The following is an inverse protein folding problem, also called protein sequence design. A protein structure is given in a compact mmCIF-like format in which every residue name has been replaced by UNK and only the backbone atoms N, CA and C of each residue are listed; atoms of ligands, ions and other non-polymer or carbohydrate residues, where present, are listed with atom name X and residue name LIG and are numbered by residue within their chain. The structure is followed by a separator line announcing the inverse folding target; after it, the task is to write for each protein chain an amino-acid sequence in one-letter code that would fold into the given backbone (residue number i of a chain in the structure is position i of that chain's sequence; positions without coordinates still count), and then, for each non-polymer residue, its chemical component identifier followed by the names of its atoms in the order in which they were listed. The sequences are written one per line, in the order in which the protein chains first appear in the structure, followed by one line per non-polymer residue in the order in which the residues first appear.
data_IF_250663902933
#
_entry.id   IF_250663902933
#
_cell.length_a   1.000
_cell.length_b   1.000
_cell.length_c   1.000
_cell.angle_alpha   90.00
_cell.angle_beta   90.00
_cell.angle_gamma   90.00
#
_symmetry.space_group_name_H-M   'P 1'
#
loop_
_entity.id
_entity.type
_entity.pdbx_description
1 polymer ?
#
# COMPACT_ATOMS: atom_id res chain seq x y z
N UNK A 1 40.57 -4.17 16.97
CA UNK A 1 39.54 -2.82 16.08
C UNK A 1 38.42 -2.17 17.05
N UNK A 2 38.45 -1.32 16.95
CA UNK A 2 37.45 -0.33 17.74
C UNK A 2 35.92 0.15 17.12
N UNK A 3 35.07 -0.05 17.78
CA UNK A 3 33.92 -0.14 16.85
C UNK A 3 32.98 0.96 17.10
N UNK A 4 33.00 2.03 17.31
CA UNK A 4 32.39 3.57 17.66
C UNK A 4 33.21 4.24 18.51
N UNK A 5 34.41 3.84 18.89
CA UNK A 5 35.17 4.17 19.90
C UNK A 5 35.32 2.92 21.45
N UNK A 6 34.36 1.84 21.08
CA UNK A 6 35.09 0.77 21.93
C UNK A 6 35.40 0.08 21.64
N UNK A 7 36.18 -0.66 22.73
CA UNK A 7 36.82 -1.99 22.30
C UNK A 7 35.67 -3.05 22.03
N UNK A 8 36.13 -4.20 21.76
CA UNK A 8 35.25 -5.75 21.29
C UNK A 8 34.37 -5.86 22.73
N UNK A 9 35.03 -6.15 23.94
CA UNK A 9 34.53 -6.54 24.60
C UNK A 9 33.75 -5.18 25.12
N UNK A 10 33.82 -3.58 25.14
CA UNK A 10 32.86 -2.92 25.80
C UNK A 10 31.94 -2.69 24.95
N UNK A 11 31.74 -2.85 23.66
CA UNK A 11 30.89 -2.65 22.78
C UNK A 11 29.92 -4.07 22.89
N UNK A 12 30.43 -5.67 23.33
CA UNK A 12 29.91 -6.46 23.71
C UNK A 12 28.65 -6.48 25.05
N UNK A 13 29.37 -5.19 25.83
CA UNK A 13 28.87 -5.20 26.74
C UNK A 13 27.26 -3.67 26.43
N UNK A 14 27.70 -2.75 25.93
CA UNK A 14 27.15 -1.37 25.95
C UNK A 14 25.68 -2.37 24.80
N UNK A 15 25.97 -3.29 23.76
CA UNK A 15 24.96 -4.40 23.09
C UNK A 15 24.09 -4.54 24.01
N UNK A 16 24.23 -5.37 25.60
CA UNK A 16 24.07 -6.49 26.14
C UNK A 16 22.83 -5.50 26.75
N UNK A 17 23.58 -4.19 27.53
CA UNK A 17 22.93 -3.36 28.31
C UNK A 17 21.59 -2.39 27.84
N UNK A 18 21.73 -2.35 26.00
CA UNK A 18 20.45 -1.81 24.74
C UNK A 18 19.57 -2.58 24.64
N UNK A 19 20.37 -3.35 23.66
CA UNK A 19 19.09 -4.37 23.12
C UNK A 19 18.70 -5.65 24.04
N UNK A 20 19.34 -5.59 25.58
CA UNK A 20 19.04 -6.30 26.57
C UNK A 20 19.67 -7.71 26.25
N UNK A 21 19.93 -8.21 25.37
CA UNK A 21 21.06 -9.22 25.25
C UNK A 21 22.16 -9.28 24.26
N UNK A 22 23.30 -10.14 24.48
CA UNK A 22 24.39 -9.92 23.00
C UNK A 22 24.01 -10.64 21.74
N UNK A 23 23.80 -10.53 21.39
CA UNK A 23 22.60 -10.80 19.47
C UNK A 23 23.94 -10.70 18.77
N UNK A 24 23.86 -11.73 18.08
CA UNK A 24 25.03 -11.78 16.99
C UNK A 24 24.69 -10.65 16.06
N UNK A 25 23.30 -10.51 15.65
CA UNK A 25 23.06 -9.52 14.49
C UNK A 25 23.79 -8.29 14.83
N UNK A 26 23.15 -7.59 16.43
CA UNK A 26 23.33 -6.78 16.45
C UNK A 26 25.33 -6.15 16.70
N UNK A 27 26.02 -7.26 16.96
CA UNK A 27 27.16 -7.66 17.15
C UNK A 27 28.12 -6.87 16.04
N UNK A 28 27.50 -8.21 14.89
CA UNK A 28 28.34 -7.69 13.03
C UNK A 28 27.42 -6.42 12.99
N UNK A 29 26.40 -5.66 13.54
CA UNK A 29 26.10 -4.47 12.97
C UNK A 29 26.82 -3.17 13.38
N UNK A 30 27.71 -3.31 14.35
CA UNK A 30 28.73 -2.66 14.47
C UNK A 30 29.62 -2.44 14.04
N UNK A 31 29.98 -3.49 13.75
CA UNK A 31 31.40 -3.73 12.43
C UNK A 31 30.86 -3.32 10.85
N UNK A 32 29.48 -2.97 10.50
CA UNK A 32 28.77 -2.37 9.63
C UNK A 32 29.08 -1.26 9.74
N UNK A 33 28.12 -0.01 10.52
CA UNK A 33 28.28 0.83 11.10
C UNK A 33 29.39 1.69 10.92
N UNK A 34 30.80 0.82 11.89
CA UNK A 34 32.06 1.37 11.83
C UNK A 34 32.19 1.41 10.22
N UNK A 35 32.28 0.29 9.79
CA UNK A 35 32.64 0.60 8.44
C UNK A 35 31.98 1.77 7.46
N UNK A 36 31.07 1.86 7.39
CA UNK A 36 29.79 2.62 6.44
C UNK A 36 30.55 4.04 7.70
N UNK A 37 30.53 4.44 8.67
CA UNK A 37 31.10 6.19 9.23
C UNK A 37 32.74 5.82 8.88
N UNK A 38 33.41 5.22 8.81
CA UNK A 38 34.85 5.07 7.98
C UNK A 38 34.52 5.61 6.42
N UNK A 39 34.05 5.25 5.70
CA UNK A 39 33.63 5.54 4.24
C UNK A 39 32.96 7.09 4.29
N UNK A 40 32.27 7.46 5.40
CA UNK A 40 31.73 8.59 4.89
C UNK A 40 32.86 9.89 5.26
N UNK A 41 32.63 10.99 4.11
CA UNK A 41 33.63 12.44 4.89
C UNK A 41 33.28 12.64 6.06
N UNK A 42 34.50 13.20 6.61
CA UNK A 42 34.81 13.96 8.29
C UNK A 42 33.36 14.72 8.01
N UNK A 43 33.05 15.39 9.16
CA UNK A 43 32.13 16.37 9.76
C UNK A 43 30.53 16.07 8.79
N UNK A 44 30.34 15.38 7.99
CA UNK A 44 29.41 15.35 7.33
C UNK A 44 27.82 15.00 8.04
N UNK A 45 27.09 15.40 8.29
CA UNK A 45 25.80 15.56 8.95
C UNK A 45 24.97 14.15 8.22
N UNK A 46 24.58 12.77 9.10
CA UNK A 46 24.30 11.76 8.39
C UNK A 46 23.07 11.73 8.39
N UNK A 47 21.99 10.55 7.94
CA UNK A 47 21.08 9.75 8.28
C UNK A 47 21.64 8.86 7.85
N UNK A 48 20.65 7.93 8.51
CA UNK A 48 20.55 6.34 8.45
C UNK A 48 19.34 5.13 7.84
N UNK A 49 19.70 4.59 7.07
CA UNK A 49 18.50 3.48 6.42
C UNK A 49 19.09 2.46 7.02
N UNK A 50 17.85 1.67 7.74
CA UNK A 50 18.24 -0.02 7.86
C UNK A 50 17.51 -0.82 6.76
N UNK A 51 18.28 -1.95 6.11
CA UNK A 51 17.14 -2.09 5.30
C UNK A 51 16.29 -4.16 6.14
N UNK A 52 16.35 -3.69 7.45
CA UNK A 52 15.67 -4.89 7.83
C UNK A 52 15.67 -4.11 9.24
N UNK A 53 14.00 -4.71 10.21
CA UNK A 53 13.66 -4.43 11.58
C UNK A 53 14.57 -5.02 12.63
N UNK A 54 14.93 -6.05 11.99
CA UNK A 54 16.14 -7.22 13.46
C UNK A 54 17.39 -6.65 13.51
N UNK A 55 17.31 -6.77 14.74
CA UNK A 55 19.09 -6.33 15.83
C UNK A 55 19.67 -5.02 15.08
N UNK A 56 19.84 -4.42 13.49
CA UNK A 56 20.53 -3.82 12.95
C UNK A 56 20.16 -2.54 13.37
N UNK A 57 18.95 -2.02 13.47
CA UNK A 57 18.65 -0.62 13.84
C UNK A 57 19.13 -0.31 15.22
N UNK A 58 19.80 -1.26 15.77
CA UNK A 58 20.08 -0.95 17.51
C UNK A 58 21.38 -0.67 17.37
N UNK A 59 22.57 -1.10 16.44
CA UNK A 59 23.70 -1.03 16.16
C UNK A 59 23.58 0.53 16.20
N UNK A 60 22.72 0.81 15.26
CA UNK A 60 23.23 2.47 14.53
C UNK A 60 22.55 3.20 15.77
N UNK A 61 21.74 2.92 15.97
CA UNK A 61 21.29 3.79 17.40
C UNK A 61 22.29 4.02 18.55
N UNK A 62 22.99 2.62 18.77
CA UNK A 62 23.84 2.76 19.68
C UNK A 62 24.99 3.79 19.65
N UNK A 63 25.75 3.60 18.08
CA UNK A 63 26.61 4.08 17.54
C UNK A 63 26.77 5.29 16.87
N UNK A 64 25.14 5.53 16.56
CA UNK A 64 25.27 6.99 16.03
C UNK A 64 24.48 7.93 16.48
N UNK A 65 24.42 9.24 16.30
CA UNK A 65 23.29 9.96 16.81
C UNK A 65 21.52 9.47 16.10
N UNK A 66 21.60 8.66 15.42
CA UNK A 66 20.70 8.59 14.52
C UNK A 66 19.78 7.42 14.80
N UNK A 67 18.73 7.89 15.16
CA UNK A 67 17.32 7.22 16.11
C UNK A 67 16.08 7.04 15.46
N UNK A 68 15.32 6.20 15.64
CA UNK A 68 14.02 6.20 15.44
C UNK A 68 12.94 7.33 15.87
N UNK A 69 13.50 8.20 16.83
CA UNK A 69 12.91 9.14 17.72
C UNK A 69 12.79 9.94 17.54
N UNK A 70 14.53 10.52 16.95
CA UNK A 70 14.60 11.89 16.30
C UNK A 70 14.18 11.79 14.73
N UNK A 71 13.62 10.74 14.24
CA UNK A 71 13.65 10.55 12.73
C UNK A 71 14.71 10.58 11.83
N UNK A 72 15.99 9.97 11.99
CA UNK A 72 17.29 10.16 11.50
C UNK A 72 17.81 8.76 10.97
N UNK A 73 16.94 7.78 12.09
CA UNK A 73 17.16 6.35 11.60
C UNK A 73 15.51 6.23 10.84
N UNK A 74 15.72 5.46 9.60
CA UNK A 74 14.70 5.02 9.12
C UNK A 74 14.70 3.31 8.98
N UNK A 75 13.47 2.96 9.16
CA UNK A 75 13.65 1.09 8.82
C UNK A 75 12.85 0.75 8.10
N UNK A 76 13.47 0.45 6.49
CA UNK A 76 12.50 0.00 5.58
C UNK A 76 12.80 -1.54 5.15
N UNK A 77 11.97 -2.46 5.94
CA UNK A 77 12.21 -3.81 5.61
C UNK A 77 11.86 -4.08 4.66
N UNK A 78 13.54 -4.60 3.89
CA UNK A 78 13.41 -5.59 2.84
C UNK A 78 14.02 -6.93 2.75
N UNK A 79 14.20 -7.19 4.01
CA UNK A 79 14.26 -8.69 4.48
C UNK A 79 16.50 -8.91 3.77
N UNK A 80 16.95 -7.60 3.89
CA UNK A 80 18.26 -7.82 3.69
C UNK A 80 19.44 -7.34 4.32
N UNK A 81 20.01 -8.15 5.55
CA UNK A 81 20.75 -7.42 6.28
C UNK A 81 22.07 -6.41 5.78
N UNK A 82 21.20 -5.39 6.02
CA UNK A 82 22.40 -3.98 5.52
C UNK A 82 21.67 -2.71 5.94
N UNK A 83 22.67 -1.61 5.72
CA UNK A 83 22.67 -0.27 6.22
C UNK A 83 23.27 0.77 5.39
N UNK A 84 22.84 1.73 5.24
CA UNK A 84 23.33 3.37 4.77
C UNK A 84 23.25 4.72 5.73
N UNK A 85 24.35 4.81 5.11
CA UNK A 85 24.58 6.41 6.54
C UNK A 85 24.99 7.11 4.98
N UNK A 86 23.98 8.51 5.02
CA UNK A 86 24.22 9.26 3.99
C UNK A 86 23.74 10.30 4.29
N UNK A 87 24.47 11.48 3.64
CA UNK A 87 24.61 12.92 3.59
C UNK A 87 22.88 13.36 3.79
N UNK A 88 22.51 14.41 5.05
CA UNK A 88 21.02 14.45 5.19
C UNK A 88 20.46 15.52 4.15
N UNK A 89 21.22 15.93 3.45
CA UNK A 89 20.63 16.91 2.54
C UNK A 89 20.71 16.71 1.00
N UNK A 90 22.19 15.74 0.63
CA UNK A 90 22.35 15.73 -0.90
C UNK A 90 21.68 14.62 -0.94
N UNK A 91 21.92 13.46 -0.07
CA UNK A 91 21.45 11.82 0.08
C UNK A 91 22.62 10.90 -0.64
N UNK A 92 23.99 11.75 -1.20
CA UNK A 92 24.62 10.53 -1.49
C UNK A 92 25.76 10.27 0.18
N UNK A 93 25.81 8.47 -0.25
CA UNK A 93 26.24 7.80 0.83
C UNK A 93 26.57 6.18 0.75
N UNK A 94 26.81 5.67 1.83
CA UNK A 94 27.44 4.23 2.18
C UNK A 94 26.46 3.18 2.13
N UNK A 95 26.64 2.43 1.64
CA UNK A 95 25.61 1.03 1.32
C UNK A 95 26.23 0.25 2.01
N UNK A 96 26.49 -0.19 3.16
CA UNK A 96 27.03 -1.72 3.98
C UNK A 96 26.16 -2.84 3.90
N UNK A 97 26.62 -3.82 3.81
CA UNK A 97 26.04 -5.48 3.97
C UNK A 97 27.16 -6.38 4.04
N UNK A 98 26.52 -7.41 4.65
CA UNK A 98 27.08 -9.00 4.24
C UNK A 98 27.01 -9.61 3.10
N UNK A 99 28.87 -9.53 2.52
CA UNK A 99 28.68 -10.23 1.49
C UNK A 99 28.52 -11.46 1.53
N UNK A 100 27.57 -12.18 1.00
CA UNK A 100 27.81 -13.91 0.58
C UNK A 100 28.79 -14.74 0.01
N UNK A 101 29.52 -14.33 -0.91
CA UNK A 101 30.83 -14.95 -0.93
C UNK A 101 32.07 -14.89 -0.42
N UNK A 102 32.19 -13.96 1.03
CA UNK A 102 32.92 -13.85 1.69
C UNK A 102 32.54 -14.48 2.83
N UNK A 103 31.47 -14.97 3.28
CA UNK A 103 31.51 -16.17 4.43
C UNK A 103 31.86 -17.61 4.20
N UNK A 104 32.29 -17.77 3.18
CA UNK A 104 33.18 -19.02 2.70
C UNK A 104 33.91 -19.98 3.55
N UNK A 105 34.96 -18.68 4.69
CA UNK A 105 35.85 -19.11 5.51
C UNK A 105 35.17 -18.91 7.26
N UNK A 106 33.95 -18.67 7.31
CA UNK A 106 33.55 -17.98 8.41
C UNK A 106 32.18 -19.22 8.81
N UNK A 107 31.65 -20.53 8.79
CA UNK A 107 30.74 -21.67 9.13
C UNK A 107 30.22 -21.08 10.34
N UNK A 108 30.24 -20.80 11.52
CA UNK A 108 29.27 -20.47 12.35
C UNK A 108 28.64 -19.09 11.93
N UNK A 109 29.29 -18.38 11.07
CA UNK A 109 28.20 -16.98 10.89
C UNK A 109 27.68 -17.27 9.69
N UNK A 110 28.03 -18.25 8.39
CA UNK A 110 27.26 -19.06 7.23
C UNK A 110 25.79 -19.31 8.44
N UNK A 111 26.18 -20.31 9.11
CA UNK A 111 25.19 -21.09 9.79
C UNK A 111 24.29 -20.19 10.22
N UNK A 112 24.41 -19.47 11.32
CA UNK A 112 23.15 -17.91 11.58
C UNK A 112 22.47 -17.63 10.85
N UNK A 113 23.29 -16.87 9.58
CA UNK A 113 22.73 -15.96 8.63
C UNK A 113 21.54 -16.85 8.23
N UNK A 114 22.10 -17.96 7.66
CA UNK A 114 20.93 -19.02 6.75
C UNK A 114 20.24 -19.75 7.33
N UNK A 115 20.46 -19.30 8.54
CA UNK A 115 19.36 -20.56 9.49
C UNK A 115 19.74 -21.92 9.41
N UNK A 116 20.76 -22.58 8.83
CA UNK A 116 20.88 -24.33 8.22
C UNK A 116 21.20 -24.88 9.13
N UNK A 117 21.00 -24.93 10.85
CA UNK A 117 20.57 -25.43 12.02
C UNK A 117 19.74 -24.79 13.05
N UNK A 118 19.06 -25.63 13.46
CA UNK A 118 18.19 -25.03 14.88
C UNK A 118 19.33 -24.19 15.82
N UNK A 119 18.52 -23.25 16.37
CA UNK A 119 19.11 -22.72 17.51
C UNK A 119 19.70 -22.85 18.33
N UNK A 120 18.99 -24.00 18.56
CA UNK A 120 19.92 -25.10 19.73
C UNK A 120 20.87 -25.43 19.63
N UNK A 121 21.21 -25.82 18.53
CA UNK A 121 22.44 -26.78 17.78
C UNK A 121 23.71 -25.19 17.59
N UNK A 122 23.06 -24.53 17.36
CA UNK A 122 24.18 -23.43 17.21
C UNK A 122 25.17 -22.99 18.35
N UNK A 123 26.56 -22.61 17.92
CA UNK A 123 27.37 -22.24 19.55
C UNK A 123 27.10 -21.16 19.26
N UNK A 124 27.07 -20.29 20.27
CA UNK A 124 26.86 -18.62 20.83
C UNK A 124 27.95 -17.87 20.93
N UNK A 125 29.15 -18.57 21.57
CA UNK A 125 30.10 -18.50 21.73
C UNK A 125 31.24 -18.21 20.42
N UNK A 126 30.82 -19.43 19.85
CA UNK A 126 31.70 -19.47 19.05
C UNK A 126 31.81 -18.81 17.65
N UNK A 127 30.12 -18.74 17.59
CA UNK A 127 29.92 -17.20 16.34
C UNK A 127 30.13 -16.38 16.93
N UNK A 128 29.94 -15.69 18.22
CA UNK A 128 30.84 -14.23 18.22
C UNK A 128 32.02 -14.04 18.23
N UNK A 129 33.10 -15.11 18.47
CA UNK A 129 33.90 -15.22 18.37
C UNK A 129 34.84 -14.89 16.76
N UNK A 130 34.06 -15.93 16.12
CA UNK A 130 33.73 -15.73 14.47
C UNK A 130 33.80 -14.20 13.96
N UNK A 131 32.41 -13.53 14.66
CA UNK A 131 32.23 -12.25 14.10
C UNK A 131 33.33 -11.32 14.55
N UNK A 132 34.03 -11.58 15.46
CA UNK A 132 34.64 -10.54 16.33
C UNK A 132 36.07 -10.74 15.37
N UNK A 133 36.46 -12.09 14.88
CA UNK A 133 37.44 -11.93 13.91
C UNK A 133 37.22 -11.76 13.04
N UNK A 134 36.22 -12.08 11.94
CA UNK A 134 35.90 -11.81 10.71
C UNK A 134 35.71 -9.88 10.63
N UNK A 135 35.37 -9.23 11.25
CA UNK A 135 35.16 -8.01 11.04
C UNK A 135 34.81 -7.66 10.01
N UNK A 136 35.39 -6.46 9.14
CA UNK A 136 35.03 -6.29 7.95
C UNK A 136 35.62 -7.42 6.58
N UNK A 137 36.10 -8.35 6.78
CA UNK A 137 36.64 -9.19 6.02
C UNK A 137 35.29 -9.72 5.44
N UNK A 138 34.04 -9.94 5.99
CA UNK A 138 32.68 -10.67 5.47
C UNK A 138 31.77 -9.48 4.89
N UNK A 139 31.99 -8.10 4.83
CA UNK A 139 31.07 -6.86 4.44
C UNK A 139 31.54 -6.62 2.89
N UNK A 140 30.70 -5.86 2.52
CA UNK A 140 30.61 -4.82 1.32
C UNK A 140 30.19 -4.02 1.22
N UNK A 141 30.74 -3.68 1.02
CA UNK A 141 30.23 -1.49 0.79
C UNK A 141 29.88 -0.87 -0.94
N UNK A 142 29.17 -0.36 -0.42
CA UNK A 142 29.45 0.62 -2.41
C UNK A 142 28.61 1.93 -2.00
N UNK A 143 28.73 3.28 -2.71
CA UNK A 143 28.67 4.57 -2.73
C UNK A 143 26.55 3.94 -3.54
N UNK A 144 25.99 5.10 -2.74
CA UNK A 144 24.84 5.23 -3.47
C UNK A 144 24.12 6.90 -3.31
N UNK A 145 22.91 6.95 -3.87
CA UNK A 145 22.46 8.14 -3.89
C UNK A 145 20.84 7.40 -3.39
N UNK A 146 20.39 8.49 -2.12
CA UNK A 146 19.47 8.08 -1.23
C UNK A 146 18.20 8.76 -2.75
N UNK A 147 16.90 7.93 -2.69
CA UNK A 147 16.03 8.67 -3.30
C UNK A 147 15.69 10.00 -2.50
N UNK A 148 15.05 10.94 -3.57
CA UNK A 148 14.33 12.09 -2.77
C UNK A 148 13.24 12.16 -1.89
N UNK A 149 12.74 11.19 -2.19
CA UNK A 149 11.22 11.13 -0.89
C UNK A 149 11.76 10.46 0.11
N UNK A 150 12.96 10.44 0.28
CA UNK A 150 13.28 9.80 1.82
C UNK A 150 14.30 10.77 2.20
N UNK A 151 14.73 12.05 1.42
CA UNK A 151 15.41 13.18 2.50
C UNK A 151 14.47 14.14 2.96
N UNK A 152 15.00 15.04 3.59
CA UNK A 152 14.40 16.14 4.12
C UNK A 152 13.24 15.90 5.51
N UNK A 153 12.90 16.89 6.09
CA UNK A 153 11.72 16.29 7.71
C UNK A 153 10.39 16.40 6.32
N UNK A 154 9.71 15.58 6.93
CA UNK A 154 8.35 15.90 6.71
C UNK A 154 7.46 16.35 7.47
N UNK A 155 7.04 17.45 7.28
CA UNK A 155 5.78 18.01 8.58
C UNK A 155 4.85 17.12 8.76
N UNK A 156 4.22 17.49 9.99
CA UNK A 156 2.94 16.86 10.38
C UNK A 156 1.78 17.81 10.20
N UNK A 157 2.00 19.05 9.54
CA UNK A 157 0.93 19.71 9.31
C UNK A 157 0.47 19.80 10.69
N UNK A 158 -0.83 20.85 10.80
CA UNK A 158 -1.74 21.45 12.09
C UNK A 158 -2.36 20.08 12.40
N UNK A 159 -2.55 20.46 13.46
CA UNK A 159 -3.17 19.14 14.56
C UNK A 159 -4.69 19.33 14.45
N UNK A 160 -5.35 18.55 14.01
CA UNK A 160 -6.68 18.56 14.68
C UNK A 160 -7.32 17.43 15.52
N UNK A 161 -8.14 17.55 15.91
CA UNK A 161 -9.25 16.58 16.53
C UNK A 161 -9.87 15.95 15.83
N UNK A 162 -9.73 14.25 15.95
CA UNK A 162 -10.72 13.45 15.33
C UNK A 162 -12.08 13.22 15.80
N UNK A 163 -13.10 13.52 15.17
CA UNK A 163 -14.38 13.50 15.27
C UNK A 163 -15.10 12.24 15.77
N UNK A 164 -14.44 10.85 15.37
CA UNK A 164 -14.56 9.87 15.94
C UNK A 164 -14.11 9.54 17.77
N UNK A 165 -13.01 9.66 17.60
CA UNK A 165 -12.51 9.05 18.92
C UNK A 165 -11.92 10.38 19.98
N UNK A 166 -11.85 11.73 19.05
CA UNK A 166 -11.75 13.46 20.06
C UNK A 166 -10.40 13.21 20.19
N UNK A 167 -9.25 12.28 19.91
CA UNK A 167 -7.91 12.26 19.76
C UNK A 167 -7.33 13.09 18.51
N UNK A 168 -6.31 14.09 19.14
CA UNK A 168 -5.71 15.02 18.55
C UNK A 168 -4.41 14.33 17.67
N UNK A 169 -4.93 14.81 16.17
CA UNK A 169 -4.04 14.09 15.27
C UNK A 169 -3.26 14.48 13.97
N UNK A 170 -2.56 14.37 12.87
CA UNK A 170 -2.09 15.14 12.17
C UNK A 170 -3.20 15.59 10.95
N UNK A 171 -3.55 16.77 10.93
CA UNK A 171 -4.63 17.48 9.79
C UNK A 171 -4.70 16.55 8.21
N UNK A 172 -3.16 16.39 8.03
CA UNK A 172 -3.08 16.04 6.41
C UNK A 172 -3.18 14.18 6.44
N UNK A 173 -3.51 13.76 7.47
CA UNK A 173 -3.92 12.53 7.50
C UNK A 173 -5.21 12.04 7.37
N UNK A 174 -6.00 13.00 6.81
CA UNK A 174 -7.40 12.87 6.28
C UNK A 174 -8.24 13.51 7.29
N UNK A 175 -9.92 13.35 7.37
CA UNK A 175 -11.32 14.01 8.06
C UNK A 175 -11.17 13.37 9.78
N UNK A 176 -10.36 12.20 9.41
CA UNK A 176 -10.11 11.73 11.11
C UNK A 176 -9.00 10.70 10.93
N UNK A 177 -8.44 10.50 12.50
CA UNK A 177 -7.26 9.84 12.56
C UNK A 177 -6.97 8.35 12.10
N UNK A 178 -5.69 8.28 11.34
CA UNK A 178 -5.40 6.99 11.14
C UNK A 178 -5.86 5.64 11.93
N UNK A 179 -6.09 6.05 13.40
CA UNK A 179 -6.83 4.66 13.82
C UNK A 179 -7.83 4.55 13.40
N UNK A 180 -9.18 5.65 13.49
CA UNK A 180 -10.15 5.60 13.25
C UNK A 180 -10.50 4.98 11.19
N UNK A 181 -10.05 5.19 11.05
CA UNK A 181 -9.53 4.55 9.35
C UNK A 181 -9.21 3.10 9.53
N UNK A 182 -9.10 2.18 10.40
CA UNK A 182 -8.91 0.99 10.52
C UNK A 182 -7.65 0.61 10.57
N UNK A 183 -6.48 1.71 11.15
CA UNK A 183 -5.09 1.10 11.28
C UNK A 183 -4.61 0.88 13.10
N UNK A 184 -5.83 0.63 13.74
CA UNK A 184 -5.96 0.28 14.92
C UNK A 184 -4.79 -0.95 15.11
N UNK A 185 -4.34 -1.09 15.70
CA UNK A 185 -3.37 -2.54 15.90
C UNK A 185 -4.03 -3.56 17.12
N UNK A 186 -5.20 -3.21 17.32
CA UNK A 186 -6.18 -3.92 18.74
C UNK A 186 -7.94 -3.91 18.42
N UNK A 187 -8.06 -4.62 18.91
CA UNK A 187 -9.90 -4.80 18.88
C UNK A 187 -10.11 -3.98 19.79
N UNK A 188 -11.36 -3.41 19.79
CA UNK A 188 -12.23 -2.48 20.57
C UNK A 188 -12.47 -3.23 21.80
N UNK A 189 -11.82 -3.17 23.05
CA UNK A 189 -12.13 -3.37 24.19
C UNK A 189 -13.76 -3.30 24.59
N UNK A 190 -14.80 -3.84 25.58
CA UNK A 190 -15.73 -3.53 25.93
C UNK A 190 -16.30 -2.12 26.26
N UNK A 191 -15.14 -1.45 26.98
CA UNK A 191 -15.25 -0.04 27.17
C UNK A 191 -14.90 1.27 26.72
N UNK A 192 -14.39 0.64 25.21
CA UNK A 192 -14.05 1.45 24.17
C UNK A 192 -14.67 2.05 23.59
N UNK A 193 -15.30 3.34 23.91
CA UNK A 193 -16.17 4.01 23.94
C UNK A 193 -17.27 4.57 24.68
N UNK A 194 -16.75 3.88 25.83
CA UNK A 194 -17.17 4.61 27.44
C UNK A 194 -16.68 5.51 27.61
N UNK A 195 -16.91 6.52 28.68
CA UNK A 195 -16.05 7.59 29.26
C UNK A 195 -14.52 7.10 29.64
N UNK A 196 -13.65 7.62 29.41
CA UNK A 196 -12.55 7.84 29.33
C UNK A 196 -12.10 7.42 31.22
N UNK A 197 -11.19 6.34 31.20
CA UNK A 197 -10.80 6.40 32.91
C UNK A 197 -10.30 7.52 32.85
N UNK A 198 -10.45 8.90 33.81
CA UNK A 198 -9.75 10.26 33.98
C UNK A 198 -8.77 9.77 35.51
N UNK A 199 -7.70 9.94 35.34
CA UNK A 199 -6.61 9.91 36.28
C UNK A 199 -6.10 11.15 37.17
N UNK A 200 -5.95 11.48 37.97
CA UNK A 200 -5.77 12.30 38.81
C UNK A 200 -4.28 12.49 38.30
N UNK A 201 -3.83 13.97 38.83
CA UNK A 201 -2.64 14.52 38.55
C UNK A 201 -1.92 13.19 39.63
N UNK A 202 -2.17 12.25 40.47
CA UNK A 202 -1.60 11.18 41.26
C UNK A 202 -1.50 9.85 40.34
N UNK A 203 -2.24 9.85 39.23
CA UNK A 203 -2.19 8.38 38.50
C UNK A 203 -3.41 7.76 39.41
N UNK A 204 -4.40 8.29 40.07
CA UNK A 204 -5.67 7.84 40.94
C UNK A 204 -6.61 8.10 39.48
N UNK A 205 -7.29 6.43 39.54
CA UNK A 205 -8.12 6.23 37.91
C UNK A 205 -9.27 6.74 39.18
N UNK A 206 -10.30 7.55 38.13
CA UNK A 206 -11.73 8.13 38.96
C UNK A 206 -12.56 7.97 37.48
N UNK A 207 -13.81 7.54 37.52
CA UNK A 207 -14.98 7.70 36.80
C UNK A 207 -15.02 8.90 36.28
N UNK A 208 -15.37 9.76 35.27
CA UNK A 208 -15.56 11.10 35.40
C UNK A 208 -17.25 10.90 35.35
N UNK A 209 -17.75 12.21 35.67
CA UNK A 209 -19.20 12.34 35.60
C UNK A 209 -19.18 11.97 34.01
N UNK A 210 -20.13 11.79 33.45
CA UNK A 210 -20.81 11.64 32.26
C UNK A 210 -21.41 13.02 31.96
N UNK A 211 -20.57 13.21 30.88
CA UNK A 211 -21.57 14.44 30.05
C UNK A 211 -22.65 14.29 29.17
N UNK A 212 -23.30 13.23 29.44
CA UNK A 212 -24.51 12.36 28.18
C UNK A 212 -25.30 11.60 29.30
N UNK A 213 -25.55 11.79 30.64
CA UNK A 213 -26.73 10.98 31.65
C UNK A 213 -27.92 11.09 30.82
N UNK A 214 -28.22 11.61 29.25
CA UNK A 214 -29.59 11.91 28.94
C UNK A 214 -29.48 10.57 27.72
N UNK A 215 -28.18 9.97 27.05
CA UNK A 215 -28.32 9.17 25.76
C UNK A 215 -27.62 7.84 26.30
N UNK A 216 -28.45 7.26 26.75
CA UNK A 216 -28.15 5.60 26.89
C UNK A 216 -27.05 5.05 25.61
N UNK A 217 -25.64 5.14 25.66
CA UNK A 217 -25.30 4.06 24.50
C UNK A 217 -25.97 2.93 25.17
N UNK A 218 -26.47 2.79 24.06
CA UNK A 218 -27.34 0.90 23.96
C UNK A 218 -25.98 0.63 23.07
N UNK A 219 -25.70 -0.32 24.14
CA UNK A 219 -24.46 -1.54 22.90
C UNK A 219 -25.67 -2.48 22.05
N UNK A 220 -26.29 -1.29 20.90
CA UNK A 220 -26.26 -2.18 20.26
C UNK A 220 -25.50 -2.04 18.76
N UNK A 221 -24.33 -1.93 18.91
CA UNK A 221 -23.18 -1.87 17.44
C UNK A 221 -23.06 -3.23 17.38
N UNK A 222 -23.81 -3.74 16.83
CA UNK A 222 -23.37 -5.26 15.82
C UNK A 222 -25.01 -5.86 15.39
N UNK A 223 -26.07 -5.82 16.55
CA UNK A 223 -27.26 -6.07 16.16
C UNK A 223 -27.57 -5.60 14.49
N UNK A 224 -27.55 -5.95 13.18
CA UNK A 224 -27.94 -5.78 11.74
C UNK A 224 -29.76 -5.79 12.68
N UNK A 225 -30.20 -4.62 11.82
CA UNK A 225 -31.19 -4.24 12.17
C UNK A 225 -32.58 -5.54 11.62
N UNK A 226 -33.56 -5.33 12.64
CA UNK A 226 -34.41 -6.40 13.30
C UNK A 226 -35.30 -7.08 11.62
N UNK A 227 -34.50 -7.69 10.71
CA UNK A 227 -35.22 -8.00 9.41
C UNK A 227 -35.78 -9.12 9.58
N UNK A 228 -37.12 -8.49 9.08
CA UNK A 228 -38.75 -10.06 9.62
C UNK A 228 -37.84 -10.64 8.13
N UNK A 229 -37.95 -11.67 8.90
CA UNK A 229 -37.79 -13.24 7.71
C UNK A 229 -39.57 -13.96 7.77
N UNK A 230 -39.56 -14.38 7.16
CA UNK A 230 -40.80 -15.59 6.89
C UNK A 230 -40.71 -16.81 6.07
N UNK A 231 -41.14 -17.41 6.33
CA UNK A 231 -41.21 -18.63 5.44
C UNK A 231 -41.69 -18.70 4.24
N UNK A 232 -41.55 -18.50 3.21
CA UNK A 232 -41.95 -18.69 2.01
C UNK A 232 -43.35 -18.51 1.68
N UNK A 233 -44.08 -20.06 2.41
CA UNK A 233 -45.57 -20.02 2.56
C UNK A 233 -46.14 -18.59 3.30
N UNK A 234 -45.74 -17.89 3.93
CA UNK A 234 -46.10 -16.77 4.61
C UNK A 234 -45.70 -15.51 4.10
N UNK A 235 -45.02 -15.69 2.59
CA UNK A 235 -44.51 -14.62 2.42
C UNK A 235 -45.15 -14.23 0.90
N UNK A 236 -46.29 -14.46 0.70
CA UNK A 236 -47.44 -13.89 -0.06
C UNK A 236 -47.60 -12.81 0.02
N UNK A 237 -48.35 -11.92 -0.36
CA UNK A 237 -49.07 -10.46 -0.45
C UNK A 237 -47.65 -9.17 0.56
N UNK A 238 -46.15 -10.44 0.56
CA UNK A 238 -45.22 -9.19 1.00
C UNK A 238 -44.52 -8.74 0.33
N UNK A 239 -43.47 -7.77 0.52
CA UNK A 239 -42.55 -7.53 -0.18
C UNK A 239 -41.74 -8.01 -0.40
N UNK A 240 -40.13 -8.07 -1.33
CA UNK A 240 -39.06 -8.64 -1.30
C UNK A 240 -38.22 -7.62 -0.74
N UNK A 241 -37.37 -7.67 0.17
CA UNK A 241 -36.36 -6.76 0.95
C UNK A 241 -35.24 -6.74 -0.06
N UNK A 242 -35.00 -7.53 -0.93
CA UNK A 242 -33.54 -7.73 -1.80
C UNK A 242 -33.85 -8.35 -2.79
N UNK A 243 -32.92 -8.19 -4.26
CA UNK A 243 -32.65 -8.79 -4.94
C UNK A 243 -32.46 -10.56 -4.98
N UNK A 244 -33.51 -11.38 -5.47
CA UNK A 244 -32.90 -12.82 -5.22
C UNK A 244 -32.31 -13.20 -6.69
N UNK A 245 -30.99 -13.55 -6.48
CA UNK A 245 -30.40 -14.31 -8.08
C UNK A 245 -30.93 -15.70 -8.09
N UNK A 246 -31.26 -16.25 -9.56
CA UNK A 246 -31.99 -17.36 -9.81
C UNK A 246 -30.66 -18.00 -11.18
N UNK A 247 -30.08 -18.84 -10.43
CA UNK A 247 -28.78 -19.30 -11.23
C UNK A 247 -29.51 -20.91 -12.28
N UNK A 248 -29.79 -20.80 -13.38
CA UNK A 248 -30.00 -21.93 -14.04
C UNK A 248 -28.41 -22.45 -15.31
N UNK A 249 -28.59 -23.33 -14.22
CA UNK A 249 -26.69 -24.28 -15.09
C UNK A 249 -26.87 -23.93 -16.64
N UNK A 250 -25.45 -23.13 -16.75
CA UNK A 250 -25.57 -23.38 -18.37
C UNK A 250 -26.40 -22.81 -19.36
N UNK A 251 -27.48 -21.70 -18.73
CA UNK A 251 -28.30 -20.64 -19.44
C UNK A 251 -28.61 -19.72 -18.74
N UNK A 252 -28.78 -19.48 -17.47
CA UNK A 252 -28.61 -18.05 -17.23
C UNK A 252 -28.39 -17.89 -15.54
N UNK A 253 -27.83 -16.22 -15.53
CA UNK A 253 -27.68 -16.06 -14.07
C UNK A 253 -27.83 -14.71 -13.86
N UNK A 254 -29.42 -14.54 -13.18
CA UNK A 254 -29.46 -12.91 -13.02
C UNK A 254 -30.70 -13.35 -11.74
N UNK A 255 -31.58 -11.73 -11.66
CA UNK A 255 -32.17 -11.50 -10.59
C UNK A 255 -33.94 -12.17 -10.97
N UNK A 256 -34.06 -13.20 -10.29
CA UNK A 256 -35.72 -13.72 -10.42
C UNK A 256 -36.96 -12.57 -9.85
N UNK A 257 -36.44 -12.55 -8.42
CA UNK A 257 -36.79 -11.06 -7.54
C UNK A 257 -36.46 -10.01 -7.33
N UNK A 258 -36.88 -8.82 -7.93
CA UNK A 258 -36.24 -7.60 -7.04
C UNK A 258 -36.39 -7.15 -5.87
N UNK A 259 -36.03 -6.08 -5.38
CA UNK A 259 -36.63 -5.08 -4.47
C UNK A 259 -37.94 -4.96 -4.72
N UNK A 260 -38.28 -4.77 -3.69
CA UNK A 260 -39.86 -3.92 -3.65
C UNK A 260 -41.50 -4.76 -4.53
N UNK A 261 -40.59 -6.48 -4.99
CA UNK A 261 -41.50 -7.38 -5.99
C UNK A 261 -42.27 -8.34 -4.81
N UNK A 262 -43.72 -8.18 -5.17
CA UNK A 262 -44.69 -8.16 -4.43
C UNK A 262 -44.93 -9.83 -4.27
N UNK A 263 -44.43 -10.61 -3.70
CA UNK A 263 -44.60 -12.03 -3.52
C UNK A 263 -45.70 -12.53 -3.87
N UNK A 264 -45.97 -13.07 -5.23
CA UNK A 264 -47.26 -14.11 -4.99
C UNK A 264 -47.10 -15.07 -4.91
N UNK A 265 -48.44 -16.03 -5.41
CA UNK A 265 -48.79 -17.44 -4.83
C UNK A 265 -48.19 -18.57 -6.08
N UNK A 266 -48.37 -17.69 -7.51
CA UNK A 266 -47.33 -18.12 -8.63
C UNK A 266 -45.51 -18.45 -7.62
N UNK A 267 -45.12 -17.17 -7.21
CA UNK A 267 -43.89 -17.05 -6.79
C UNK A 267 -42.88 -18.19 -5.74
N UNK A 268 -44.50 -19.08 -4.87
CA UNK A 268 -43.88 -19.85 -4.02
C UNK A 268 -43.03 -21.29 -4.57
N UNK A 269 -42.79 -21.67 -5.83
CA UNK A 269 -42.32 -22.93 -6.30
C UNK A 269 -41.30 -22.15 -7.09
N UNK A 270 -41.30 -21.30 -7.52
CA UNK A 270 -39.84 -20.37 -7.86
C UNK A 270 -38.77 -20.29 -6.79
N UNK A 271 -39.10 -19.63 -5.67
CA UNK A 271 -38.55 -20.01 -4.77
C UNK A 271 -37.62 -20.81 -4.26
N UNK A 272 -38.66 -21.83 -3.88
CA UNK A 272 -38.42 -22.89 -3.06
C UNK A 272 -37.17 -23.53 -4.23
N UNK A 273 -37.69 -23.64 -5.89
CA UNK A 273 -36.48 -24.15 -6.64
C UNK A 273 -35.01 -23.82 -6.92
N UNK A 274 -35.51 -22.61 -6.41
CA UNK A 274 -34.44 -21.49 -6.26
C UNK A 274 -33.54 -21.78 -4.65
N UNK A 275 -34.21 -23.16 -4.05
CA UNK A 275 -33.01 -23.28 -2.74
C UNK A 275 -33.52 -22.12 -1.38
N UNK A 276 -34.55 -20.78 -1.52
CA UNK A 276 -35.02 -20.06 -0.44
C UNK A 276 -35.78 -20.97 0.16
N UNK A 277 -36.20 -21.30 1.21
CA UNK A 277 -37.35 -22.00 2.16
C UNK A 277 -37.34 -20.55 3.10
N UNK A 278 -36.75 -19.59 3.27
CA UNK A 278 -37.09 -18.02 3.83
C UNK A 278 -36.68 -16.78 2.87
N UNK A 279 -37.50 -15.75 3.28
CA UNK A 279 -36.99 -14.84 2.50
C UNK A 279 -37.44 -13.50 3.89
N UNK A 280 -36.32 -12.23 3.12
CA UNK A 280 -37.00 -11.31 4.06
C UNK A 280 -37.45 -10.23 2.90
N UNK A 281 -38.59 -9.59 4.11
CA UNK A 281 -39.36 -8.91 3.41
C UNK A 281 -39.46 -7.28 4.46
N UNK A 282 -40.18 -6.57 3.25
CA UNK A 282 -39.71 -4.64 3.88
C UNK A 282 -40.48 -4.89 4.62
N UNK A 283 -40.46 -3.88 5.94
CA UNK A 283 -41.14 -4.38 7.53
C UNK A 283 -40.31 -2.86 7.91
N UNK A 284 -41.14 -1.97 9.24
CA UNK A 284 -40.65 -0.84 9.62
C UNK A 284 -39.09 -0.89 10.23
N UNK A 285 -38.88 -1.75 10.20
CA UNK A 285 -36.88 -1.56 10.67
C UNK A 285 -36.21 -1.69 9.62
N UNK A 286 -36.54 -1.98 8.40
CA UNK A 286 -35.54 -1.52 6.97
C UNK A 286 -35.55 -0.14 6.92
N UNK A 287 -36.21 0.82 7.37
CA UNK A 287 -36.60 2.20 7.64
C UNK A 287 -35.06 2.96 8.84
N UNK A 288 -34.66 2.51 9.82
CA UNK A 288 -34.00 2.83 10.86
C UNK A 288 -32.95 3.32 9.93
N UNK A 289 -32.27 5.11 10.59
CA UNK A 289 -31.70 5.54 9.55
C UNK A 289 -30.45 5.52 10.41
N UNK A 290 -30.13 4.53 11.59
CA UNK A 290 -28.54 3.89 11.73
C UNK A 290 -28.48 3.00 10.36
N UNK A 291 -28.69 2.37 9.59
CA UNK A 291 -28.15 1.93 8.61
C UNK A 291 -28.54 2.15 6.87
N UNK A 292 -27.83 2.11 6.15
CA UNK A 292 -27.51 2.48 5.14
C UNK A 292 -27.60 0.90 4.23
N UNK A 293 -28.93 0.80 3.01
CA UNK A 293 -29.28 -0.22 2.44
C UNK A 293 -27.83 -0.32 1.34
N UNK A 294 -27.44 -1.51 0.89
CA UNK A 294 -26.26 -1.72 0.40
C UNK A 294 -26.27 -1.39 -0.92
N UNK A 295 -27.63 -0.77 -1.89
CA UNK A 295 -27.50 -0.32 -2.89
C UNK A 295 -27.21 1.15 -3.27
N UNK A 296 -27.87 1.88 -2.20
CA UNK A 296 -27.57 3.21 -1.78
C UNK A 296 -26.03 3.61 -1.30
N UNK A 297 -25.60 2.84 -0.24
CA UNK A 297 -23.68 2.44 0.35
C UNK A 297 -23.15 2.42 -1.09
N UNK A 298 -23.48 1.48 -2.44
CA UNK A 298 -22.51 1.01 -3.46
C UNK A 298 -22.57 2.48 -4.40
N UNK A 299 -23.73 2.61 -4.81
CA UNK A 299 -24.02 4.17 -5.76
C UNK A 299 -23.08 5.20 -4.93
N UNK A 300 -23.11 5.53 -3.89
CA UNK A 300 -22.39 6.84 -2.71
C UNK A 300 -20.76 6.54 -3.15
N UNK A 301 -20.06 5.18 -2.79
CA UNK A 301 -18.82 4.66 -3.04
C UNK A 301 -18.44 5.00 -4.23
N UNK A 302 -19.21 4.58 -5.48
CA UNK A 302 -18.95 4.65 -6.56
C UNK A 302 -18.86 5.79 -7.49
N UNK A 303 -19.66 6.76 -7.21
CA UNK A 303 -19.56 8.18 -7.36
C UNK A 303 -18.54 9.28 -6.60
N UNK A 304 -18.00 8.53 -5.37
CA UNK A 304 -16.93 9.57 -4.81
C UNK A 304 -15.54 8.78 -4.99
N UNK A 305 -15.94 7.41 -5.70
CA UNK A 305 -14.70 6.82 -5.79
C UNK A 305 -14.30 7.46 -7.52
N UNK A 306 -14.80 7.40 -8.26
CA UNK A 306 -14.66 7.64 -9.56
C UNK A 306 -14.39 9.32 -10.00
N UNK A 307 -13.08 9.58 -10.28
CA UNK A 307 -12.45 10.28 -10.77
C UNK A 307 -12.79 10.96 -12.72
N UNK A 308 -11.71 11.72 -12.81
CA UNK A 308 -11.61 12.17 -14.28
C UNK A 308 -11.38 10.82 -14.91
N UNK A 309 -11.89 10.82 -16.14
CA UNK A 309 -11.55 9.18 -17.02
C UNK A 309 -12.72 8.20 -16.55
N UNK A 310 -13.74 8.32 -15.44
CA UNK A 310 -14.07 7.08 -14.80
C UNK A 310 -15.75 7.57 -14.84
N UNK A 311 -16.12 6.22 -15.58
CA UNK A 311 -17.75 6.18 -14.92
C UNK A 311 -18.21 4.98 -14.44
N UNK A 312 -19.54 4.58 -13.96
CA UNK A 312 -20.09 3.39 -13.61
C UNK A 312 -21.55 3.26 -13.92
N UNK A 313 -21.39 1.88 -14.33
CA UNK A 313 -22.66 1.51 -14.99
C UNK A 313 -24.11 1.21 -14.36
N UNK A 314 -25.11 1.49 -14.82
CA UNK A 314 -26.18 1.25 -14.32
C UNK A 314 -26.43 1.60 -13.04
N UNK A 315 -28.10 1.12 -12.38
CA UNK A 315 -27.92 1.14 -10.55
C UNK A 315 -27.25 0.30 -10.14
N UNK A 316 -26.75 0.11 -9.12
CA UNK A 316 -25.90 -0.73 -7.80
C UNK A 316 -27.21 -2.03 -7.82
N UNK A 317 -26.87 -3.22 -8.05
CA UNK A 317 -27.03 -4.29 -7.21
C UNK A 317 -26.71 -5.39 -6.74
N UNK A 318 -27.31 -6.10 -5.65
CA UNK A 318 -27.28 -6.85 -4.64
C UNK A 318 -25.86 -5.92 -4.17
N UNK A 319 -25.81 -4.44 -3.70
CA UNK A 319 -24.75 -4.26 -3.21
C UNK A 319 -23.70 -3.57 -3.81
N UNK A 320 -23.83 -3.77 -5.16
CA UNK A 320 -22.02 -3.91 -5.85
C UNK A 320 -22.56 -2.51 -7.42
N UNK A 321 -21.70 -2.37 -7.64
CA UNK A 321 -21.87 -1.42 -8.94
C UNK A 321 -20.24 -1.33 -9.35
N UNK A 322 -20.22 -1.72 -10.70
CA UNK A 322 -18.40 -1.45 -11.42
C UNK A 322 -18.54 0.16 -11.80
N UNK A 323 -17.19 0.24 -12.11
CA UNK A 323 -16.67 1.45 -12.85
C UNK A 323 -16.11 1.19 -14.07
N UNK A 324 -16.32 1.67 -14.60
CA UNK A 324 -15.84 1.78 -16.08
C UNK A 324 -15.07 2.87 -16.51
N UNK A 325 -14.26 2.59 -17.67
CA UNK A 325 -13.15 3.86 -18.24
C UNK A 325 -14.35 4.76 -19.38
N UNK A 326 -14.54 6.07 -18.96
CA UNK A 326 -15.54 6.89 -20.02
C UNK A 326 -14.74 7.36 -21.06
N UNK A 327 -13.27 7.03 -21.30
CA UNK A 327 -12.01 7.25 -22.32
C UNK A 327 -10.83 6.47 -22.89
N UNK A 328 -10.61 6.38 -23.61
CA UNK A 328 -9.69 5.36 -23.89
C UNK A 328 -8.27 6.23 -23.23
N UNK A 329 -7.19 5.60 -22.30
CA UNK A 329 -6.16 6.38 -21.80
C UNK A 329 -5.37 4.90 -20.42
N UNK A 330 -4.92 5.91 -19.64
CA UNK A 330 -3.79 4.79 -18.35
C UNK A 330 -4.86 5.07 -17.63
N UNK A 331 -4.85 4.08 -16.86
CA UNK A 331 -6.00 3.89 -15.59
C UNK A 331 -4.78 4.70 -14.37
N UNK A 332 -5.30 5.40 -13.26
CA UNK A 332 -4.26 5.92 -12.12
C UNK A 332 -4.99 5.31 -10.98
N UNK A 333 -4.62 4.74 -10.32
CA UNK A 333 -5.37 4.62 -8.89
C UNK A 333 -4.73 5.30 -6.97
N UNK A 334 -5.13 5.78 -6.72
CA UNK A 334 -4.74 6.26 -5.28
C UNK A 334 -5.07 4.72 -4.63
N UNK A 335 -3.88 3.99 -4.65
CA UNK A 335 -3.66 3.00 -4.04
C UNK A 335 -3.76 2.85 -2.76
N UNK A 336 -3.57 3.99 -1.81
CA UNK A 336 -3.10 3.83 -0.35
C UNK A 336 -4.73 4.47 0.15
N UNK A 337 -5.33 5.34 -0.19
CA UNK A 337 -6.59 5.41 -0.82
C UNK A 337 -7.69 4.36 -0.76
N UNK A 338 -7.47 3.64 -1.62
CA UNK A 338 -8.27 2.32 -1.85
C UNK A 338 -8.04 1.06 -0.86
N UNK A 339 -6.55 1.24 -0.66
CA UNK A 339 -6.27 0.17 0.64
C UNK A 339 -6.45 0.79 2.24
N UNK A 340 -6.74 2.24 2.81
CA UNK A 340 -7.82 2.59 3.88
C UNK A 340 -9.24 2.35 3.81
N UNK A 341 -9.69 2.38 2.33
CA UNK A 341 -11.23 2.08 2.15
C UNK A 341 -11.68 0.30 2.35
N UNK A 342 -10.85 -0.47 2.10
CA UNK A 342 -10.48 -1.62 2.18
C UNK A 342 -10.58 -2.28 3.85
N UNK A 343 -9.95 -1.07 4.13
CA UNK A 343 -9.72 -1.64 5.84
C UNK A 343 -10.52 -1.55 6.46
N UNK A 344 -11.70 -0.85 5.90
CA UNK A 344 -13.21 -0.34 6.43
C UNK A 344 -14.25 -1.59 7.02
N UNK A 345 -14.62 -2.31 7.81
CA UNK A 345 -15.51 -3.03 8.27
C UNK A 345 -17.53 -3.25 7.28
N UNK A 346 -17.39 -4.07 6.20
CA UNK A 346 -18.46 -4.47 5.31
C UNK A 346 -18.19 -3.90 4.21
N UNK A 347 -17.51 -2.94 3.85
CA UNK A 347 -17.44 -2.16 2.44
C UNK A 347 -16.23 -3.21 1.88
N UNK A 348 -15.81 -2.88 0.49
CA UNK A 348 -14.76 -3.50 -0.36
C UNK A 348 -14.67 -2.90 -1.59
N UNK A 349 -13.95 -2.29 -2.26
CA UNK A 349 -13.53 -2.20 -3.46
C UNK A 349 -11.83 -3.02 -4.82
N UNK A 350 -12.65 -3.48 -5.47
CA UNK A 350 -11.28 -4.21 -6.33
C UNK A 350 -11.23 -3.84 -7.52
N UNK A 351 -10.19 -3.38 -7.68
CA UNK A 351 -9.60 -2.76 -9.42
C UNK A 351 -8.34 -3.76 -9.99
N UNK A 352 -8.32 -3.52 -11.64
CA UNK A 352 -7.34 -3.34 -12.01
C UNK A 352 -6.03 -2.54 -12.13
N UNK A 353 -4.74 -3.27 -11.82
CA UNK A 353 -3.76 -2.40 -11.42
C UNK A 353 -3.27 -0.93 -11.93
N UNK A 354 -2.89 0.01 -10.92
CA UNK A 354 -2.32 0.80 -11.72
C UNK A 354 -1.19 0.83 -12.72
N UNK A 355 -1.79 2.13 -13.49
CA UNK A 355 -0.79 2.70 -14.93
C UNK A 355 -1.25 1.40 -15.72
N UNK A 356 -2.98 0.92 -15.88
CA UNK A 356 -3.07 0.24 -16.84
C UNK A 356 -3.88 0.43 -18.21
N UNK A 357 -3.47 0.52 -19.22
CA UNK A 357 -3.97 0.98 -20.58
C UNK A 357 -5.24 0.28 -20.48
N UNK A 358 -5.95 1.28 -20.83
CA UNK A 358 -7.61 0.81 -20.78
C UNK A 358 -8.22 1.46 -21.92
N UNK A 359 -9.27 1.01 -22.66
CA UNK A 359 -10.44 1.70 -23.26
C UNK A 359 -11.78 1.94 -22.94
N UNK A 360 -12.34 2.89 -23.95
CA UNK A 360 -13.74 3.24 -23.25
C UNK A 360 -14.93 2.14 -23.34
N UNK A 361 -15.21 2.43 -22.15
CA UNK A 361 -16.42 1.02 -21.76
C UNK A 361 -15.68 -0.17 -20.98
N UNK A 362 -14.35 -0.08 -20.58
CA UNK A 362 -14.02 -1.34 -20.26
C UNK A 362 -13.84 -1.18 -18.62
N UNK A 363 -14.30 -2.36 -18.33
CA UNK A 363 -14.19 -2.49 -16.54
C UNK A 363 -12.97 -1.96 -15.62
N UNK A 364 -13.02 -0.92 -14.74
CA UNK A 364 -11.87 -0.56 -13.94
C UNK A 364 -11.83 -1.07 -12.78
N UNK A 365 -12.62 -0.93 -12.10
CA UNK A 365 -13.15 -1.34 -10.40
C UNK A 365 -14.59 -2.15 -10.35
N UNK A 366 -14.77 -2.67 -9.14
CA UNK A 366 -16.05 -2.87 -8.71
C UNK A 366 -16.07 -2.69 -7.34
N UNK A 367 -16.75 -2.24 -6.66
CA UNK A 367 -17.30 -1.24 -5.06
C UNK A 367 -18.70 -2.32 -4.80
N UNK A 368 -18.42 -2.59 -3.46
CA UNK A 368 -19.54 -3.80 -2.72
C UNK A 368 -19.51 -2.99 -1.23
N UNK A 369 -20.77 -3.27 -0.65
CA UNK A 369 -21.30 -2.84 0.25
C UNK A 369 -21.54 -4.20 0.46
N UNK A 370 -21.09 -5.22 1.42
CA UNK A 370 -21.07 -6.68 1.91
C UNK A 370 -21.91 -6.72 2.67
N UNK A 371 -22.30 -6.51 3.65
CA UNK A 371 -23.92 -6.66 4.08
C UNK A 371 -25.15 -6.16 3.55
N UNK A 372 -26.35 -6.16 3.30
CA UNK A 372 -27.40 -6.04 2.82
C UNK A 372 -28.14 -4.56 3.74
N UNK A 373 -27.62 -4.38 5.00
CA UNK A 373 -27.98 -2.88 5.18
C UNK A 373 -26.77 -2.54 6.20
N UNK A 374 -25.48 -1.60 5.80
CA UNK A 374 -24.42 -1.31 6.27
C UNK A 374 -24.29 -0.39 7.66
N UNK A 375 -24.04 -0.31 8.62
CA UNK A 375 -23.92 0.44 9.48
C UNK A 375 -23.42 1.93 9.38
N UNK A 376 -24.74 2.99 9.21
CA UNK A 376 -24.58 4.27 9.18
C UNK A 376 -22.72 4.68 9.39
N UNK A 377 -22.31 4.34 10.73
CA UNK A 377 -20.86 4.62 11.20
C UNK A 377 -19.98 4.37 10.24
N UNK A 378 -20.41 2.71 9.59
CA UNK A 378 -19.26 2.09 8.90
C UNK A 378 -19.40 3.16 7.43
N UNK A 379 -20.30 3.14 6.69
CA UNK A 379 -20.59 4.24 5.83
C UNK A 379 -20.18 5.21 5.90
N UNK A 380 -20.24 6.11 7.02
CA UNK A 380 -19.86 7.58 7.25
C UNK A 380 -18.22 7.78 7.20
N UNK A 381 -17.28 6.98 7.72
CA UNK A 381 -16.05 6.63 7.84
C UNK A 381 -15.66 6.43 6.72
N UNK A 382 -16.24 5.35 5.52
CA UNK A 382 -16.32 4.68 4.09
C UNK A 382 -16.13 6.30 3.39
N UNK A 383 -17.17 6.96 3.31
CA UNK A 383 -17.21 8.46 2.72
C UNK A 383 -16.27 9.29 3.35
N UNK A 384 -15.79 9.66 4.30
CA UNK A 384 -15.00 10.63 5.16
C UNK A 384 -13.40 10.17 4.42
N UNK A 385 -13.12 8.57 4.11
CA UNK A 385 -11.73 8.39 3.43
C UNK A 385 -11.45 8.63 2.05
N UNK A 386 -13.17 8.60 1.20
CA UNK A 386 -13.15 9.43 -0.16
C UNK A 386 -13.58 10.45 -0.05
N UNK A 387 -13.48 11.83 0.82
CA UNK A 387 -13.74 13.16 0.97
C UNK A 387 -12.81 13.97 -0.10
N UNK A 388 -11.38 13.30 0.25
CA UNK A 388 -10.34 14.17 -0.40
C UNK A 388 -9.79 13.58 -1.44
N UNK A 389 -10.91 13.41 -2.53
CA UNK A 389 -10.69 12.94 -3.66
C UNK A 389 -11.34 11.88 -4.88
N UNK A 390 -10.83 11.87 -6.24
CA UNK A 390 -11.26 10.24 -6.20
C UNK A 390 -10.12 9.41 -6.09
N UNK A 391 -10.77 7.77 -6.28
CA UNK A 391 -10.21 7.09 -5.95
C UNK A 391 -9.46 6.70 -7.40
N UNK A 392 -10.31 6.50 -8.53
CA UNK A 392 -9.78 5.92 -9.70
C UNK A 392 -9.67 6.85 -10.98
N UNK A 393 -8.67 7.25 -11.70
CA UNK A 393 -9.07 7.83 -12.78
C UNK A 393 -8.58 7.67 -14.14
N UNK A 394 -8.60 8.12 -15.61
CA UNK A 394 -8.27 7.75 -16.60
C UNK A 394 -7.85 8.77 -17.21
N UNK A 395 -6.21 8.93 -17.38
CA UNK A 395 -5.55 9.75 -17.69
C UNK A 395 -5.56 9.54 -19.06
N UNK A 396 -6.03 10.50 -20.27
CA UNK A 396 -6.09 10.45 -21.78
C UNK A 396 -4.60 10.37 -22.30
N UNK A 397 -4.19 9.36 -22.93
CA UNK A 397 -3.03 8.96 -23.38
C UNK A 397 -3.03 10.10 -24.30
N UNK A 398 -1.84 11.05 -24.80
CA UNK A 398 -1.52 12.22 -25.23
C UNK A 398 -0.91 11.61 -26.41
N UNK A 399 -1.66 11.83 -27.96
CA UNK A 399 -0.96 11.86 -28.76
C UNK A 399 0.96 11.90 -28.97
N UNK A 400 1.41 11.12 -29.47
CA UNK A 400 3.22 11.49 -29.53
C UNK A 400 3.41 11.44 -30.85
N UNK A 401 4.30 12.27 -31.34
CA UNK A 401 5.31 11.99 -32.63
C UNK A 401 6.35 11.64 -32.12
N UNK A 402 6.99 10.73 -33.26
CA UNK A 402 8.16 9.78 -32.26
C UNK A 402 9.28 9.31 -33.21
N UNK A 403 10.37 10.18 -32.73
CA UNK A 403 11.93 9.95 -33.85
C UNK A 403 12.20 8.49 -32.65
N UNK A 404 12.99 7.83 -33.84
CA UNK A 404 13.68 6.63 -33.75
C UNK A 404 15.29 6.60 -33.93
N UNK A 405 16.27 6.48 -33.13
CA UNK A 405 17.42 6.76 -32.89
C UNK A 405 17.90 5.22 -32.69
N UNK A 406 18.38 4.71 -33.57
CA UNK A 406 19.11 2.94 -33.55
C UNK A 406 20.96 3.88 -33.79
N UNK A 407 21.49 3.56 -32.63
CA UNK A 407 22.86 3.78 -33.00
C UNK A 407 23.37 2.06 -32.53
N UNK A 408 25.03 2.18 -33.84
CA UNK A 408 25.36 1.29 -34.12
C UNK A 408 26.35 1.24 -35.29
N UNK A 409 27.82 0.94 -35.00
CA UNK A 409 28.75 1.06 -36.13
C UNK A 409 28.62 -0.30 -37.36
N UNK A 410 28.31 -1.29 -36.59
CA UNK A 410 27.87 -2.86 -37.16
C UNK A 410 26.74 -2.55 -38.22
N UNK A 411 25.70 -2.18 -37.74
CA UNK A 411 24.28 -1.47 -38.23
C UNK A 411 24.14 -0.93 -39.24
N UNK A 412 24.94 0.28 -39.11
CA UNK A 412 25.24 1.49 -40.18
C UNK A 412 25.77 1.06 -41.36
N UNK A 413 26.74 0.58 -41.36
CA UNK A 413 27.69 0.09 -42.29
C UNK A 413 27.00 -1.41 -43.00
N UNK A 414 25.72 -1.65 -42.57
CA UNK A 414 24.97 -2.77 -43.00
C UNK A 414 25.22 -4.34 -42.89
N UNK A 415 26.33 -4.16 -41.97
CA UNK A 415 26.77 -5.52 -41.12
C UNK A 415 25.89 -6.74 -40.83
N UNK A 416 24.92 -5.61 -39.73
CA UNK A 416 23.72 -6.37 -39.05
C UNK A 416 22.19 -5.70 -39.57
N UNK A 417 21.78 -6.35 -39.98
CA UNK A 417 20.51 -5.73 -40.30
C UNK A 417 19.47 -5.10 -39.38
N UNK A 418 19.15 -3.81 -38.89
CA UNK A 418 17.98 -3.78 -37.82
C UNK A 418 17.11 -4.00 -37.84
N UNK A 419 16.78 -4.65 -36.59
CA UNK A 419 15.35 -5.05 -36.12
C UNK A 419 14.55 -4.33 -35.43
N UNK A 420 14.90 -3.10 -34.84
CA UNK A 420 14.81 -2.70 -33.63
C UNK A 420 13.65 -1.71 -34.07
N UNK A 421 13.71 -0.90 -35.24
CA UNK A 421 12.78 0.15 -35.76
C UNK A 421 11.55 -0.60 -36.33
N UNK A 422 11.17 -1.40 -37.00
CA UNK A 422 10.12 -2.69 -36.83
C UNK A 422 9.11 -3.11 -36.04
N UNK A 423 10.24 -3.46 -34.96
CA UNK A 423 9.76 -3.57 -33.68
C UNK A 423 8.75 -2.18 -32.61
N UNK A 424 10.05 -1.33 -32.53
CA UNK A 424 9.28 -0.13 -32.17
C UNK A 424 8.13 0.66 -32.49
N UNK A 425 8.56 0.51 -34.01
CA UNK A 425 6.99 1.35 -34.90
C UNK A 425 5.54 0.71 -34.77
N UNK A 426 5.90 -0.77 -34.66
CA UNK A 426 4.86 -1.91 -34.18
C UNK A 426 4.52 -1.61 -32.98
N UNK A 427 5.13 -1.18 -31.47
CA UNK A 427 4.42 -0.90 -30.74
C UNK A 427 3.73 0.14 -30.09
N UNK A 428 4.78 1.32 -30.98
CA UNK A 428 4.39 3.06 -30.80
C UNK A 428 2.95 3.00 -31.67
N UNK A 429 2.89 2.28 -33.03
CA UNK A 429 1.32 2.43 -33.31
C UNK A 429 0.19 1.14 -32.63
N UNK A 430 0.37 0.80 -31.44
CA UNK A 430 -0.45 0.46 -31.28
C UNK A 430 -1.12 1.57 -30.02
N UNK A 431 -0.43 2.64 -30.10
CA UNK A 431 -1.37 3.58 -29.10
C UNK A 431 -1.37 5.28 -30.23
N UNK A 432 -2.06 5.86 -30.00
CA UNK A 432 -1.99 7.35 -30.21
C UNK A 432 -1.10 7.82 -30.83
N UNK A 433 0.05 7.43 -31.16
CA UNK A 433 1.55 8.25 -31.77
C UNK A 433 1.57 7.54 -33.01
N UNK A 434 2.50 8.42 -33.65
CA UNK A 434 2.97 8.46 -34.99
C UNK A 434 4.49 8.45 -35.13
N UNK A 435 5.29 7.63 -35.69
CA UNK A 435 6.61 7.73 -35.77
C UNK A 435 6.81 8.79 -37.48
N UNK A 436 7.43 9.97 -37.08
CA UNK A 436 8.04 10.88 -37.86
C UNK A 436 8.69 10.80 -38.78
N UNK A 437 9.91 10.31 -38.05
CA UNK A 437 10.91 9.78 -38.70
C UNK A 437 12.09 8.31 -37.56
N UNK A 438 12.41 7.87 -38.50
CA UNK A 438 13.79 6.83 -38.22
C UNK A 438 15.41 6.98 -38.50
N UNK A 439 16.15 6.88 -37.69
CA UNK A 439 17.33 7.06 -37.96
C UNK A 439 18.32 5.99 -37.82
N UNK A 440 19.35 5.73 -38.23
CA UNK A 440 20.33 4.56 -37.99
C UNK A 440 21.96 5.46 -38.03
N UNK A 441 22.56 5.63 -36.71
CA UNK A 441 23.98 6.50 -36.84
C UNK A 441 25.03 5.49 -36.11
N UNK A 442 26.27 5.66 -36.53
CA UNK A 442 27.35 4.90 -35.95
C UNK A 442 27.40 5.37 -34.58
N UNK A 443 27.91 4.19 -33.88
CA UNK A 443 28.43 4.80 -32.68
C UNK A 443 29.76 5.78 -32.70
N UNK A 444 29.35 6.97 -32.87
CA UNK A 444 29.93 8.50 -32.72
C UNK A 444 29.09 9.42 -32.03
N UNK A 445 29.71 10.22 -31.28
CA UNK A 445 29.23 11.17 -30.24
C UNK A 445 28.36 12.51 -31.01
N UNK A 446 29.18 12.69 -32.69
CA UNK A 446 28.72 13.51 -33.43
C UNK A 446 27.28 13.46 -33.96
N UNK A 447 27.78 12.07 -34.51
CA UNK A 447 26.45 11.27 -35.42
C UNK A 447 25.36 11.35 -34.71
N UNK A 448 25.36 10.77 -33.46
CA UNK A 448 24.05 10.62 -32.16
C UNK A 448 23.59 12.05 -32.15
N UNK A 449 24.52 12.57 -31.70
CA UNK A 449 23.90 14.54 -31.23
C UNK A 449 23.12 14.83 -32.35
N UNK A 450 23.59 14.62 -33.67
CA UNK A 450 23.18 15.39 -34.85
C UNK A 450 21.80 14.12 -35.20
N UNK A 451 22.18 13.53 -35.04
CA UNK A 451 20.52 12.52 -35.18
C UNK A 451 19.54 12.68 -34.51
N UNK A 452 19.70 13.11 -33.22
CA UNK A 452 18.46 13.86 -32.32
C UNK A 452 18.24 15.05 -32.32
N UNK A 453 19.21 15.61 -32.86
CA UNK A 453 18.41 16.99 -33.57
C UNK A 453 17.59 16.89 -34.07
N UNK A 454 18.47 16.26 -35.61
CA UNK A 454 17.23 15.78 -36.64
C UNK A 454 15.91 15.37 -36.64
N UNK A 455 15.93 14.43 -35.31
CA UNK A 455 14.65 13.93 -34.82
C UNK A 455 13.94 14.91 -34.28
N UNK A 456 14.31 16.07 -33.52
CA UNK A 456 13.51 16.77 -32.55
C UNK A 456 13.20 18.06 -34.15
N UNK A 457 13.97 18.46 -34.82
CA UNK A 457 13.46 19.24 -36.22
C UNK A 457 12.37 18.84 -36.58
N UNK A 458 12.45 17.41 -37.02
CA UNK A 458 11.32 16.84 -37.52
C UNK A 458 10.04 16.89 -37.05
N UNK A 459 10.07 17.35 -35.75
CA UNK A 459 8.72 17.67 -34.48
C UNK A 459 8.61 16.49 -33.83
N UNK A 460 9.82 15.52 -33.59
CA UNK A 460 9.51 14.72 -32.50
C UNK A 460 9.16 15.35 -30.89
N UNK A 461 7.99 14.22 -30.45
CA UNK A 461 8.02 14.80 -29.01
C UNK A 461 8.58 13.93 -28.01
N UNK A 462 8.60 12.59 -28.82
CA UNK A 462 9.07 11.39 -27.79
C UNK A 462 10.24 11.11 -28.56
N UNK A 463 11.82 10.58 -27.79
CA UNK A 463 12.42 10.14 -28.43
C UNK A 463 12.60 9.29 -28.14
N UNK A 464 12.69 7.96 -28.76
CA UNK A 464 13.19 6.51 -28.51
C UNK A 464 14.69 6.27 -29.05
N UNK A 465 15.46 5.84 -28.38
CA UNK A 465 17.03 5.23 -28.65
C UNK A 465 17.15 3.92 -28.65
N UNK A 466 18.06 3.40 -29.39
CA UNK A 466 18.07 2.49 -28.89
C UNK A 466 19.60 1.33 -30.01
N UNK A 467 20.15 0.33 -29.09
CA UNK A 467 21.08 0.30 -28.48
C UNK A 467 21.99 1.18 -27.43
N UNK A 468 23.57 0.58 -27.52
CA UNK A 468 23.81 1.38 -26.19
C UNK A 468 25.18 2.15 -26.24
#
# INVERSE_FOLDING_TARGET
MQIGGYSYEEYLRAVASFHGNVAPGVVLGGFMVELATQSLPDGVLYDAISETSACLPDAIQLLTPCTVGNGWLRVINLGRYALSLYDKYQGNGVRVFVDAKKLQAWPEITTWLYKSKPKKEQDKERLLDEIGKAGFAILSSQSVQVRSRYLGKHSRGSISICPLCEEPYPAQDGGICRACQGELPYEPGEDMGRVPFQHDARGAQTRSPSIHDGMKVVDDTLRAPHLQVVSVKDAVGRHTLHDMTEIIPGQSKGPAFRVGHEISVGDLCRLQQMGRERVYIVSESSQDPRWVHENEAALAFAQAMAGEGVSFQGPPREGKIELVADRDGVLVVDEERLERFNLIPGVMCASRRSFTVVSHGRGLAGTRAIPLFLPRNEFNKAMTVLADGPVFQVIAMQPAWVGILVTGSEIFKGLVEDKFIPIIKTKVEQFPCEVVQALIVPDDRRAIRDGIRELIDAGADLLVTTAG
#
